data_IF_245541891022
#
_entry.id   IF_245541891022
#
_cell.length_a   1.000
_cell.length_b   1.000
_cell.length_c   1.000
_cell.angle_alpha   90.00
_cell.angle_beta   90.00
_cell.angle_gamma   90.00
#
_symmetry.space_group_name_H-M   'P 1'
#
loop_
_entity.id
_entity.type
_entity.pdbx_description
1 polymer ?
#
# COMPACT_ATOMS: atom_id res chain seq x y z
N UNK A 1 3.75 28.77 15.70
CA UNK A 1 5.36 28.55 15.96
C UNK A 1 5.46 28.29 17.15
N UNK A 2 5.98 28.65 18.05
CA UNK A 2 5.76 27.87 19.47
C UNK A 2 5.44 26.75 20.22
N UNK A 3 4.10 26.45 19.93
CA UNK A 3 2.91 25.59 20.16
C UNK A 3 3.53 24.33 19.08
N UNK A 4 4.37 24.79 18.03
CA UNK A 4 5.20 23.07 16.70
C UNK A 4 6.14 22.75 17.11
N UNK A 5 7.03 24.04 17.90
CA UNK A 5 8.46 23.69 18.75
C UNK A 5 8.19 22.89 19.90
N UNK A 6 7.29 23.20 20.58
CA UNK A 6 7.36 22.66 21.59
C UNK A 6 6.62 21.20 21.70
N UNK A 7 6.36 20.84 20.90
CA UNK A 7 5.24 19.56 20.09
C UNK A 7 6.31 18.31 19.44
N UNK A 8 7.42 19.03 18.95
CA UNK A 8 7.92 18.31 18.01
C UNK A 8 7.40 17.64 17.00
N UNK A 9 6.26 18.59 16.49
CA UNK A 9 5.72 17.68 14.94
C UNK A 9 5.80 18.34 13.56
N UNK A 10 5.90 17.42 12.82
CA UNK A 10 6.08 17.65 11.42
C UNK A 10 5.15 18.93 10.94
N UNK A 11 5.76 19.98 10.80
CA UNK A 11 5.37 21.25 9.52
C UNK A 11 5.49 20.74 8.21
N UNK A 12 3.80 20.84 7.39
CA UNK A 12 3.39 20.35 6.57
C UNK A 12 3.49 21.87 5.79
N UNK A 13 4.26 22.73 5.04
CA UNK A 13 4.06 23.70 3.80
C UNK A 13 3.52 23.39 2.88
N UNK A 14 2.02 23.93 2.00
CA UNK A 14 1.35 23.54 1.07
C UNK A 14 0.98 24.49 0.30
N UNK A 15 1.93 24.59 -0.57
CA UNK A 15 2.27 25.54 -1.58
C UNK A 15 1.14 26.48 -2.82
N UNK A 16 0.24 24.93 -2.60
CA UNK A 16 -0.92 25.46 -3.41
C UNK A 16 -0.44 25.38 -5.17
N UNK A 17 -1.88 25.43 -5.98
CA UNK A 17 -1.25 24.71 -8.03
C UNK A 17 -0.24 26.04 -8.20
N UNK A 18 0.73 24.91 -9.16
CA UNK A 18 1.47 26.09 -10.00
C UNK A 18 2.50 26.52 -9.13
N UNK A 19 2.90 26.14 -7.75
CA UNK A 19 4.53 26.76 -6.99
C UNK A 19 5.31 25.75 -7.63
N UNK A 20 6.79 26.62 -7.64
CA UNK A 20 7.90 25.89 -8.18
C UNK A 20 8.34 25.27 -6.81
N UNK A 21 9.35 23.99 -6.41
CA UNK A 21 9.71 23.83 -4.82
C UNK A 21 10.61 24.31 -4.84
N UNK A 22 10.96 24.95 -3.27
CA UNK A 22 11.77 26.06 -2.81
C UNK A 22 11.83 25.56 -1.45
N UNK A 23 13.11 25.83 -0.92
CA UNK A 23 13.75 25.35 0.32
C UNK A 23 12.87 26.68 1.28
N UNK A 24 12.26 26.57 2.54
CA UNK A 24 11.09 27.61 2.92
C UNK A 24 11.87 27.20 4.47
N UNK A 25 12.17 28.56 5.29
CA UNK A 25 12.60 28.55 6.64
C UNK A 25 11.18 29.27 7.21
N UNK A 26 10.84 28.85 8.24
CA UNK A 26 10.04 29.48 9.92
C UNK A 26 10.54 30.05 10.63
N UNK A 27 10.89 30.96 11.31
CA UNK A 27 11.48 31.80 12.19
C UNK A 27 10.68 32.73 12.76
N UNK A 28 10.72 32.77 14.36
CA UNK A 28 10.28 33.90 14.80
C UNK A 28 11.11 34.76 15.22
N UNK A 29 10.99 36.05 15.34
CA UNK A 29 11.91 37.50 16.04
C UNK A 29 12.16 36.89 17.47
N UNK A 30 11.44 36.32 18.04
CA UNK A 30 11.31 36.16 19.36
C UNK A 30 12.45 35.32 19.99
N UNK A 31 12.66 34.24 19.03
CA UNK A 31 13.53 32.80 19.59
C UNK A 31 14.76 32.61 18.33
N UNK A 32 16.14 32.18 18.90
CA UNK A 32 16.83 31.80 17.56
C UNK A 32 16.24 30.92 16.86
N UNK A 33 15.49 30.21 17.09
CA UNK A 33 14.95 28.95 16.45
C UNK A 33 14.46 28.63 14.97
N UNK A 34 14.87 27.89 14.03
CA UNK A 34 14.76 28.07 12.41
C UNK A 34 13.45 26.70 12.30
N UNK A 35 12.66 26.56 11.21
CA UNK A 35 11.81 25.32 11.49
C UNK A 35 11.95 25.79 9.46
N UNK A 36 12.46 24.14 8.87
CA UNK A 36 12.39 23.76 7.78
C UNK A 36 11.26 22.39 8.08
N UNK A 37 10.09 23.54 7.12
CA UNK A 37 8.75 22.80 7.16
C UNK A 37 8.50 21.56 5.60
N UNK A 38 8.53 20.20 6.12
CA UNK A 38 8.29 19.56 4.52
C UNK A 38 7.05 20.36 3.70
N UNK A 39 7.59 20.29 2.45
CA UNK A 39 7.21 21.01 1.03
C UNK A 39 6.57 20.38 0.77
N UNK A 40 4.91 20.32 0.53
CA UNK A 40 4.22 20.06 -0.65
C UNK A 40 3.51 20.87 -1.30
N UNK A 41 4.33 20.12 -2.79
CA UNK A 41 4.29 21.11 -4.04
C UNK A 41 3.05 20.76 -4.58
N UNK A 42 2.52 19.64 -4.43
CA UNK A 42 1.87 18.83 -5.52
C UNK A 42 0.28 18.28 -4.64
N UNK A 43 -1.08 18.36 -5.14
CA UNK A 43 -2.02 17.37 -4.03
C UNK A 43 -1.34 15.92 -3.99
N UNK A 44 -1.17 15.74 -4.95
CA UNK A 44 -0.82 13.49 -4.68
C UNK A 44 0.51 14.04 -3.97
N UNK A 45 0.94 14.40 -3.58
CA UNK A 45 2.33 14.22 -2.30
C UNK A 45 1.60 14.11 -0.88
N UNK A 46 0.72 14.83 -0.92
CA UNK A 46 -0.06 14.27 0.28
C UNK A 46 -0.57 12.62 0.20
N UNK A 47 -0.32 11.96 -0.52
CA UNK A 47 -0.76 10.67 -0.25
C UNK A 47 0.22 10.29 0.41
N UNK A 48 1.75 10.53 0.33
CA UNK A 48 3.40 9.59 0.86
C UNK A 48 3.14 10.30 2.39
N UNK A 49 2.32 11.13 2.77
CA UNK A 49 2.24 11.52 4.30
C UNK A 49 0.92 10.63 4.89
N UNK A 50 0.14 10.09 4.16
CA UNK A 50 -0.64 8.81 4.80
C UNK A 50 -0.11 7.73 5.60
N UNK A 51 -0.56 7.72 6.87
CA UNK A 51 -0.36 6.56 7.38
C UNK A 51 -1.70 5.04 7.12
N UNK A 52 -1.08 4.62 5.67
CA UNK A 52 -1.91 3.22 5.52
C UNK A 52 -2.00 2.55 6.48
N UNK A 53 -1.26 2.49 7.56
CA UNK A 53 -1.54 1.22 8.60
C UNK A 53 -2.60 1.87 9.66
N UNK A 54 -2.57 3.33 9.57
CA UNK A 54 -3.74 3.51 10.51
C UNK A 54 -5.44 3.27 10.06
N UNK A 55 -5.65 2.79 8.94
CA UNK A 55 -7.03 2.85 8.24
C UNK A 55 -6.76 1.19 7.78
N UNK A 56 -6.19 0.06 8.53
CA UNK A 56 -6.37 -0.88 8.61
C UNK A 56 -7.39 -1.45 9.23
N UNK A 57 -7.92 -2.76 8.47
CA UNK A 57 -9.52 -3.63 8.94
C UNK A 57 -9.28 -4.21 10.14
N UNK A 58 -10.14 -4.11 11.30
CA UNK A 58 -10.12 -4.36 12.96
C UNK A 58 -10.95 -5.89 12.68
N UNK A 59 -11.57 -5.58 11.72
CA UNK A 59 -12.50 -7.15 11.43
C UNK A 59 -12.53 -7.33 9.95
N UNK A 60 -13.39 -8.39 9.68
CA UNK A 60 -13.90 -8.68 8.34
C UNK A 60 -14.88 -7.77 8.06
N UNK A 61 -16.10 -7.14 8.52
CA UNK A 61 -16.99 -6.43 8.53
C UNK A 61 -16.44 -5.14 8.07
N UNK A 62 -15.13 -4.38 8.38
CA UNK A 62 -14.90 -3.25 7.74
C UNK A 62 -14.54 -3.46 6.26
N UNK A 63 -14.46 -4.05 5.52
CA UNK A 63 -13.91 -4.14 4.16
C UNK A 63 -13.85 -3.27 3.45
N UNK A 64 -15.05 -2.08 3.56
CA UNK A 64 -15.00 -0.99 3.00
C UNK A 64 -13.37 0.06 3.47
N UNK A 65 -12.95 -0.18 4.59
CA UNK A 65 -11.51 0.06 5.11
C UNK A 65 -10.35 0.00 3.93
N UNK A 66 -10.59 -1.82 4.13
CA UNK A 66 -9.49 -1.85 2.71
C UNK A 66 -9.89 -1.55 1.13
N UNK A 67 -10.92 -1.22 0.91
CA UNK A 67 -11.29 -0.63 -0.86
C UNK A 67 -10.78 0.96 -0.45
N UNK A 68 -10.94 1.17 0.54
CA UNK A 68 -10.33 2.71 0.79
C UNK A 68 -9.08 2.59 0.84
N UNK A 69 -8.20 1.85 1.47
CA UNK A 69 -6.79 2.06 1.42
C UNK A 69 -6.07 1.44 -0.04
N UNK A 70 -6.78 0.63 -0.67
CA UNK A 70 -6.60 0.08 -2.72
C UNK A 70 -6.84 1.60 -3.17
N UNK A 71 -7.51 2.05 -2.95
CA UNK A 71 -7.96 3.87 -4.02
C UNK A 71 -6.90 4.22 -3.51
N UNK A 72 -6.64 4.92 -2.20
CA UNK A 72 -5.29 5.49 -2.11
C UNK A 72 -3.73 5.13 -2.54
N UNK A 73 -3.85 3.97 -2.14
CA UNK A 73 -2.25 3.01 -3.48
C UNK A 73 -2.91 3.15 -4.60
N UNK A 74 -3.76 3.42 -5.42
CA UNK A 74 -4.04 3.13 -7.22
C UNK A 74 -3.38 4.82 -7.37
N UNK A 75 -3.95 5.83 -6.55
CA UNK A 75 -3.28 7.43 -6.71
C UNK A 75 -2.00 7.17 -6.71
N UNK A 76 -1.51 6.56 -5.65
CA UNK A 76 -0.20 6.97 -5.63
C UNK A 76 0.56 6.28 -6.62
N UNK A 77 0.07 5.07 -7.23
CA UNK A 77 0.94 4.05 -8.20
C UNK A 77 0.51 5.30 -9.97
N UNK A 78 -0.27 6.13 -9.32
CA UNK A 78 -0.88 6.51 -10.80
C UNK A 78 -1.45 5.72 -11.95
N UNK A 79 -2.04 4.81 -11.57
CA UNK A 79 -2.43 3.66 -11.72
C UNK A 79 -3.60 3.42 -11.44
N UNK A 80 -4.49 2.48 -12.66
CA UNK A 80 -5.95 1.81 -12.14
C UNK A 80 -6.34 0.38 -12.07
N UNK A 81 -7.28 -0.06 -11.95
CA UNK A 81 -7.20 -1.62 -11.83
C UNK A 81 -7.46 -2.16 -13.22
N UNK A 82 -6.34 -3.22 -13.65
CA UNK A 82 -6.72 -3.48 -15.58
C UNK A 82 -8.10 -4.61 -14.90
N UNK A 83 -8.14 -5.13 -14.11
CA UNK A 83 -8.99 -6.07 -14.09
C UNK A 83 -10.10 -5.97 -12.67
N UNK A 84 -11.18 -6.54 -13.08
CA UNK A 84 -12.50 -6.37 -11.75
C UNK A 84 -11.71 -7.46 -10.59
N UNK A 85 -11.85 -7.08 -9.13
CA UNK A 85 -11.80 -8.31 -8.56
C UNK A 85 -12.24 -8.24 -7.49
N UNK A 86 -12.03 -9.44 -6.49
CA UNK A 86 -12.71 -9.58 -5.41
C UNK A 86 -12.13 -10.37 -4.62
N UNK A 87 -12.38 -10.45 -3.43
CA UNK A 87 -11.69 -10.67 -1.88
C UNK A 87 -12.61 -12.14 -1.75
N UNK A 88 -12.00 -13.21 -1.33
CA UNK A 88 -12.73 -13.91 -0.21
C UNK A 88 -12.84 -13.74 0.80
N UNK A 89 -13.54 -14.30 1.38
CA UNK A 89 -13.79 -13.98 3.32
C UNK A 89 -12.75 -14.83 4.11
N UNK A 90 -11.91 -16.02 2.74
CA UNK A 90 -10.51 -16.31 3.57
C UNK A 90 -9.60 -15.78 3.36
N UNK A 91 -8.84 -15.14 2.52
CA UNK A 91 -8.18 -14.21 2.20
C UNK A 91 -8.19 -12.79 3.21
N UNK A 92 -9.77 -12.38 3.44
CA UNK A 92 -9.97 -11.06 4.04
C UNK A 92 -9.85 -11.80 5.35
N UNK A 93 -10.18 -12.98 6.18
CA UNK A 93 -9.80 -13.12 7.27
C UNK A 93 -8.37 -13.23 7.71
N UNK A 94 -7.60 -14.17 6.88
CA UNK A 94 -5.87 -13.43 6.63
C UNK A 94 -5.56 -12.38 7.20
N UNK A 95 -5.51 -11.29 6.34
CA UNK A 95 -5.32 -10.08 5.94
C UNK A 95 -5.70 -9.27 7.08
N UNK A 96 -6.50 -9.35 7.96
CA UNK A 96 -7.57 -8.55 9.06
C UNK A 96 -6.00 -9.24 10.00
N UNK A 97 -5.67 -10.00 9.95
CA UNK A 97 -4.50 -10.75 11.75
C UNK A 97 -3.56 -10.62 11.40
N UNK A 98 -3.03 -10.24 9.90
CA UNK A 98 -1.42 -10.18 9.42
C UNK A 98 -1.11 -8.75 10.37
N UNK A 99 -0.36 -9.14 11.03
CA UNK A 99 0.44 -7.73 11.94
C UNK A 99 1.70 -6.96 11.15
N UNK A 100 2.07 -8.02 10.52
CA UNK A 100 3.16 -7.32 10.15
C UNK A 100 3.20 -7.26 8.33
N UNK A 101 3.99 -6.10 7.71
CA UNK A 101 3.83 -5.60 6.02
C UNK A 101 2.27 -5.46 5.80
N UNK A 102 1.66 -5.15 6.35
CA UNK A 102 0.29 -4.40 5.72
C UNK A 102 0.11 -3.29 4.83
N UNK A 103 0.98 -2.21 4.53
CA UNK A 103 1.50 -1.38 3.91
C UNK A 103 1.81 -2.26 2.67
N UNK A 104 2.83 -3.52 2.67
CA UNK A 104 3.30 -3.61 1.58
C UNK A 104 2.44 -4.69 0.87
N UNK A 105 1.26 -5.57 1.64
CA UNK A 105 0.19 -6.25 1.26
C UNK A 105 -1.21 -5.25 0.48
N UNK A 106 -0.90 -4.08 0.59
CA UNK A 106 -2.13 -3.46 -0.39
C UNK A 106 -0.97 -3.12 -1.29
N UNK A 107 0.39 -2.47 -1.19
CA UNK A 107 0.89 -2.16 -2.27
C UNK A 107 0.98 -2.87 -3.34
N UNK A 108 1.48 -4.01 -2.79
CA UNK A 108 1.41 -5.85 -3.82
C UNK A 108 0.23 -5.47 -4.81
N UNK A 109 -0.91 -5.82 -3.86
CA UNK A 109 -1.99 -6.17 -4.50
C UNK A 109 -2.71 -5.45 -5.41
N UNK A 110 -2.50 -3.99 -5.36
CA UNK A 110 -2.70 -2.86 -5.97
C UNK A 110 -1.90 -2.63 -7.62
N UNK A 111 -0.44 -2.94 -6.96
CA UNK A 111 0.04 -3.37 -8.18
C UNK A 111 -0.08 -4.24 -9.27
N UNK A 112 -0.62 -5.94 -8.23
CA UNK A 112 -0.76 -6.84 -8.98
C UNK A 112 -2.22 -6.53 -10.08
N UNK A 113 -3.13 -5.59 -9.60
CA UNK A 113 -4.21 -5.32 -10.44
C UNK A 113 -3.90 -4.17 -10.70
N UNK A 114 -2.35 -3.29 -11.54
CA UNK A 114 -2.81 -2.18 -12.22
C UNK A 114 -1.95 -3.62 -13.09
N UNK A 115 -1.63 -4.53 -13.19
CA UNK A 115 -0.30 -5.00 -14.49
C UNK A 115 -1.31 -5.98 -15.23
N UNK A 116 -1.06 -6.60 -16.64
CA UNK A 116 -1.53 -7.41 -17.20
C UNK A 116 -1.21 -8.98 -17.06
N UNK A 117 -1.53 -10.05 -17.32
CA UNK A 117 -0.76 -11.19 -16.93
C UNK A 117 0.64 -11.02 -17.19
N UNK A 118 0.94 -11.06 -18.74
CA UNK A 118 2.33 -11.11 -19.12
C UNK A 118 3.04 -9.90 -18.41
N UNK A 119 2.51 -8.53 -18.34
CA UNK A 119 3.66 -7.84 -17.43
C UNK A 119 3.87 -8.09 -16.13
N UNK A 120 3.00 -8.68 -14.93
CA UNK A 120 3.41 -9.33 -13.84
C UNK A 120 4.10 -10.63 -13.47
N UNK A 121 3.81 -11.57 -15.38
CA UNK A 121 4.89 -13.08 -14.75
C UNK A 121 6.36 -12.18 -15.37
N UNK A 122 6.76 -10.90 -15.79
CA UNK A 122 8.01 -10.15 -16.00
C UNK A 122 8.40 -9.39 -14.60
N UNK A 123 7.30 -8.90 -13.90
CA UNK A 123 7.92 -8.07 -12.74
C UNK A 123 8.50 -8.56 -11.47
N UNK A 124 9.71 -8.22 -11.01
CA UNK A 124 11.24 -9.12 -10.71
C UNK A 124 10.36 -8.67 -9.09
N UNK A 125 9.63 -7.77 -8.82
CA UNK A 125 9.40 -7.78 -7.65
C UNK A 125 7.66 -8.36 -7.06
N UNK A 126 7.03 -8.71 -7.89
CA UNK A 126 5.65 -9.55 -7.65
C UNK A 126 5.95 -10.73 -7.76
N UNK A 127 7.24 -11.56 -8.19
CA UNK A 127 7.57 -12.73 -8.53
C UNK A 127 6.42 -13.85 -8.62
N UNK A 128 5.36 -13.49 -9.73
CA UNK A 128 4.49 -14.02 -10.65
C UNK A 128 4.36 -15.15 -10.18
N UNK A 129 3.79 -16.45 -9.56
CA UNK A 129 4.38 -17.82 -10.00
C UNK A 129 3.57 -18.65 -10.27
N UNK A 130 2.81 -19.35 -11.47
CA UNK A 130 1.83 -19.72 -11.74
C UNK A 130 1.81 -21.39 -11.31
N UNK A 131 0.73 -21.83 -10.88
CA UNK A 131 0.53 -23.25 -9.95
C UNK A 131 -0.47 -24.29 -10.97
N UNK A 132 0.60 -24.59 -12.00
CA UNK A 132 0.28 -25.65 -12.92
C UNK A 132 -1.36 -26.60 -12.30
N UNK A 133 -0.96 -26.93 -11.23
CA UNK A 133 -1.93 -27.96 -10.86
C UNK A 133 -3.07 -27.73 -10.75
N UNK A 134 -3.05 -26.66 -10.36
CA UNK A 134 -4.34 -25.78 -9.41
C UNK A 134 -5.23 -24.93 -10.58
N UNK A 135 -4.04 -24.20 -11.49
CA UNK A 135 -4.11 -23.13 -12.50
C UNK A 135 -4.40 -21.92 -11.95
N UNK A 136 -3.76 -21.46 -10.52
CA UNK A 136 -4.18 -20.51 -9.67
C UNK A 136 -2.47 -19.40 -9.96
N UNK A 137 -2.68 -18.94 -9.08
CA UNK A 137 -1.31 -17.94 -9.16
C UNK A 137 -0.90 -17.44 -7.53
N UNK A 138 0.42 -17.23 -7.25
CA UNK A 138 1.14 -16.63 -6.38
C UNK A 138 2.35 -15.35 -6.63
N UNK A 139 1.89 -14.61 -5.22
CA UNK A 139 2.70 -13.84 -5.72
C UNK A 139 3.80 -13.37 -4.24
N UNK A 140 4.77 -13.02 -4.12
CA UNK A 140 5.76 -12.50 -2.94
C UNK A 140 5.19 -11.16 -2.40
N UNK A 141 4.67 -10.93 -1.27
CA UNK A 141 4.85 -9.99 -0.83
C UNK A 141 6.34 -9.61 -0.19
N UNK A 142 6.80 -9.89 0.73
CA UNK A 142 8.13 -9.86 0.83
C UNK A 142 9.54 -11.03 0.84
N UNK A 143 10.47 -10.62 0.79
CA UNK A 143 11.50 -11.21 -0.08
C UNK A 143 12.00 -12.80 1.19
N UNK A 144 12.82 -13.54 0.57
CA UNK A 144 13.49 -14.69 1.52
C UNK A 144 14.32 -13.98 2.77
N UNK A 145 14.39 -14.86 3.51
CA UNK A 145 13.95 -16.48 3.93
C UNK A 145 12.47 -16.11 4.35
N UNK A 146 12.03 -14.98 5.16
CA UNK A 146 10.71 -14.76 5.82
C UNK A 146 9.85 -14.55 4.38
N UNK A 147 9.45 -15.05 3.63
CA UNK A 147 8.52 -14.46 2.53
C UNK A 147 7.23 -14.68 3.01
N UNK A 148 5.80 -13.74 2.46
CA UNK A 148 4.90 -14.02 2.84
C UNK A 148 3.68 -13.74 1.32
N UNK A 149 2.95 -14.38 1.19
CA UNK A 149 2.38 -15.17 -0.18
C UNK A 149 0.64 -14.62 -0.05
N UNK A 150 0.23 -13.97 -1.55
CA UNK A 150 -0.47 -13.90 -1.61
C UNK A 150 -0.92 -14.84 -3.00
N UNK A 151 -2.22 -15.27 -2.89
CA UNK A 151 -2.63 -16.81 -3.50
C UNK A 151 -4.03 -16.07 -4.43
N UNK A 152 -4.22 -15.94 -5.65
CA UNK A 152 -5.23 -15.25 -6.60
C UNK A 152 -5.22 -16.36 -7.51
N UNK A 153 -6.17 -16.17 -8.06
CA UNK A 153 -7.28 -16.44 -9.63
C UNK A 153 -7.52 -16.13 -10.45
N UNK A 154 -7.87 -16.18 -11.52
CA UNK A 154 -8.69 -15.78 -12.87
C UNK A 154 -10.05 -16.41 -12.75
N UNK A 155 -11.17 -15.54 -12.53
CA UNK A 155 -12.47 -16.07 -12.37
C UNK A 155 -13.38 -15.07 -13.24
N UNK A 156 -13.82 -15.56 -14.62
CA UNK A 156 -14.36 -14.66 -15.13
C UNK A 156 -14.05 -13.34 -15.72
N UNK A 157 -12.85 -13.28 -15.82
CA UNK A 157 -12.10 -12.33 -16.20
C UNK A 157 -11.49 -11.12 -15.04
N UNK A 158 -12.04 -11.57 -13.96
CA UNK A 158 -11.80 -10.95 -12.57
C UNK A 158 -10.48 -11.38 -12.32
N UNK A 159 -9.78 -10.88 -11.58
CA UNK A 159 -8.62 -11.80 -10.11
C UNK A 159 -9.95 -11.47 -8.86
N UNK A 160 -10.03 -12.80 -8.39
CA UNK A 160 -10.46 -13.91 -6.95
C UNK A 160 -9.19 -13.43 -5.94
N UNK A 161 -8.67 -12.89 -4.94
CA UNK A 161 -7.98 -13.45 -4.48
C UNK A 161 -8.64 -14.13 -2.98
N UNK A 162 -7.42 -15.14 -2.52
CA UNK A 162 -7.70 -16.92 -2.43
C UNK A 162 -7.04 -16.59 -0.73
N UNK A 163 -6.25 -15.94 -0.77
CA UNK A 163 -5.60 -16.74 0.79
C UNK A 163 -4.02 -15.66 0.91
N UNK A 164 -4.16 -15.09 1.99
CA UNK A 164 -2.94 -14.61 2.28
C UNK A 164 -1.94 -15.65 3.58
N UNK A 165 -0.86 -16.07 3.16
CA UNK A 165 0.33 -16.70 4.09
C UNK A 165 0.93 -15.79 4.67
N UNK A 166 0.93 -16.32 5.66
CA UNK A 166 1.86 -15.19 7.08
C UNK A 166 3.48 -16.15 6.77
N UNK A 167 3.99 -15.66 7.60
CA UNK A 167 5.72 -15.82 7.80
C UNK A 167 5.56 -17.62 8.23
N UNK A 168 6.18 -18.39 7.44
CA UNK A 168 6.06 -19.75 8.39
C UNK A 168 4.76 -20.92 7.76
N UNK A 169 3.97 -20.09 7.41
CA UNK A 169 3.24 -20.93 6.44
C UNK A 169 3.11 -21.50 5.23
N UNK A 170 4.26 -21.50 4.41
CA UNK A 170 4.85 -21.67 2.93
C UNK A 170 4.08 -23.12 2.70
N UNK A 171 4.51 -23.96 3.43
CA UNK A 171 4.06 -25.69 3.00
C UNK A 171 2.71 -26.11 3.68
N UNK A 172 2.00 -25.42 4.03
CA UNK A 172 0.32 -25.67 3.95
C UNK A 172 -0.42 -25.21 2.82
N UNK A 173 0.26 -25.08 1.85
CA UNK A 173 -0.39 -24.74 0.61
C UNK A 173 0.21 -25.41 -0.63
N UNK A 174 1.32 -25.97 -0.66
CA UNK A 174 1.65 -26.96 -1.24
C UNK A 174 0.73 -27.67 -1.85
#
# INVERSE_FOLDING_TARGET
MHIVIDKSENIYFCLGANRVREDYIFSCDCHSFQINPLVVAKPIEWLEHINLSAYWPDNIDEIEKFDRLLKIVFKKLDGEPKYEYEFSNAFLKDVVKAQNYREQIIEYIAKRLTLTKQEAAKDMHLQDEYLAQKKEYRFRVTQRPSSTRIHYKYVNKRLRFLRYYGEGEHDDGL
#
